data_IF_905101029764
#
_entry.id   IF_905101029764
#
_cell.length_a   1.000
_cell.length_b   1.000
_cell.length_c   1.000
_cell.angle_alpha   90.00
_cell.angle_beta   90.00
_cell.angle_gamma   90.00
#
_symmetry.space_group_name_H-M   'P 1'
#
loop_
_entity.id
_entity.type
_entity.pdbx_description
1 polymer ?
#
# COMPACT_ATOMS: atom_id res chain seq x y z
N UNK A 1 19.08 -6.04 -13.09
CA UNK A 1 18.06 -5.64 -12.11
C UNK A 1 16.62 -5.80 -12.53
N UNK A 2 15.89 -5.76 -11.44
CA UNK A 2 14.24 -5.94 -12.42
C UNK A 2 13.19 -4.80 -12.03
N UNK A 3 12.16 -4.60 -12.46
CA UNK A 3 11.63 -3.65 -12.17
C UNK A 3 10.29 -4.01 -12.72
N UNK A 4 9.38 -4.37 -11.45
CA UNK A 4 7.84 -4.43 -12.14
C UNK A 4 6.59 -3.44 -12.40
N UNK A 5 6.10 -2.72 -13.23
CA UNK A 5 5.11 -1.58 -13.91
C UNK A 5 3.73 -2.38 -14.04
N UNK A 6 3.14 -2.14 -12.85
CA UNK A 6 1.84 -3.04 -12.99
C UNK A 6 0.90 -1.79 -12.10
N UNK A 7 -0.79 -1.82 -12.15
CA UNK A 7 -1.81 -1.08 -11.81
C UNK A 7 -2.18 -1.80 -10.51
N UNK A 8 -1.47 -3.60 -10.05
CA UNK A 8 -1.63 -4.11 -9.11
C UNK A 8 -1.69 -3.43 -8.05
N UNK A 9 -3.08 -3.24 -6.82
CA UNK A 9 -3.16 -2.57 -5.71
C UNK A 9 -1.83 -3.10 -4.31
N UNK A 10 -1.72 -4.47 -4.97
CA UNK A 10 -1.07 -6.02 -4.18
C UNK A 10 -1.93 -6.21 -2.48
N UNK A 11 -3.01 -5.53 -3.26
CA UNK A 11 -4.48 -6.23 -1.79
C UNK A 11 -5.32 -7.26 -2.47
N UNK A 12 -6.06 -8.36 -1.34
CA UNK A 12 -6.32 -9.69 -1.58
C UNK A 12 -7.67 -9.17 -2.72
N UNK A 13 -7.93 -8.19 -3.06
CA UNK A 13 -8.67 -8.16 -4.08
C UNK A 13 -8.31 -8.72 -5.57
N UNK A 14 -7.32 -7.38 -5.72
CA UNK A 14 -6.42 -8.23 -6.78
C UNK A 14 -6.02 -9.06 -7.36
N UNK A 15 -5.56 -10.28 -6.35
CA UNK A 15 -5.43 -11.41 -6.36
C UNK A 15 -6.80 -12.20 -6.72
N UNK A 16 -7.82 -11.93 -6.45
CA UNK A 16 -9.23 -12.54 -6.26
C UNK A 16 -9.69 -12.31 -7.47
N UNK A 17 -10.34 -11.69 -7.73
CA UNK A 17 -10.95 -10.46 -8.39
C UNK A 17 -10.64 -9.76 -9.67
N UNK A 18 -9.76 -8.82 -9.29
CA UNK A 18 -9.73 -7.91 -10.36
C UNK A 18 -8.64 -8.53 -11.45
N UNK A 19 -8.89 -8.11 -12.98
CA UNK A 19 -7.92 -8.70 -13.79
C UNK A 19 -6.74 -7.35 -13.91
N UNK A 20 -5.87 -8.15 -13.70
CA UNK A 20 -4.36 -7.04 -13.72
C UNK A 20 -3.14 -7.45 -14.90
N UNK A 21 -2.52 -6.36 -15.20
CA UNK A 21 -1.73 -6.45 -16.34
C UNK A 21 -0.21 -6.21 -15.51
N UNK A 22 0.91 -6.52 -15.91
CA UNK A 22 2.32 -5.64 -15.63
C UNK A 22 2.96 -5.99 -17.09
N UNK A 23 4.14 -5.07 -17.25
CA UNK A 23 5.32 -5.17 -17.36
C UNK A 23 6.59 -5.51 -16.54
N UNK A 24 7.21 -6.56 -16.90
CA UNK A 24 8.42 -7.03 -16.01
C UNK A 24 9.36 -6.51 -17.24
N UNK A 25 10.07 -5.62 -16.37
CA UNK A 25 11.86 -4.99 -17.13
C UNK A 25 12.64 -5.70 -16.55
N UNK A 26 13.49 -6.62 -17.56
CA UNK A 26 14.97 -6.84 -17.16
C UNK A 26 15.94 -6.16 -17.59
N UNK A 27 16.44 -5.07 -17.20
CA UNK A 27 17.67 -4.54 -17.19
C UNK A 27 19.15 -4.75 -16.42
N UNK A 28 19.73 -5.63 -17.22
CA UNK A 28 20.70 -6.37 -16.50
C UNK A 28 22.36 -5.02 -16.63
N UNK A 29 22.08 -4.47 -17.77
CA UNK A 29 23.16 -3.13 -17.91
C UNK A 29 22.91 -2.07 -17.23
N UNK A 30 22.01 -1.86 -16.88
CA UNK A 30 21.47 -0.36 -15.86
C UNK A 30 21.44 0.46 -16.38
N UNK A 31 20.43 0.17 -17.98
CA UNK A 31 20.68 1.36 -18.77
C UNK A 31 19.25 2.37 -18.18
N UNK A 32 18.77 2.10 -17.26
CA UNK A 32 17.29 2.39 -16.51
C UNK A 32 17.62 2.97 -15.42
N UNK A 33 18.75 2.91 -15.05
CA UNK A 33 19.08 3.21 -13.07
C UNK A 33 18.78 4.54 -13.12
N UNK A 34 19.54 5.45 -13.68
CA UNK A 34 19.30 7.00 -13.59
C UNK A 34 17.38 7.80 -13.24
N UNK A 35 16.84 6.92 -14.32
CA UNK A 35 15.00 7.14 -14.67
C UNK A 35 14.64 6.51 -13.08
N UNK A 36 15.30 5.61 -13.03
CA UNK A 36 14.61 4.68 -11.74
C UNK A 36 14.81 5.60 -10.53
N UNK A 37 15.81 5.67 -10.11
CA UNK A 37 16.38 6.75 -9.27
C UNK A 37 15.75 8.46 -8.64
N UNK A 38 15.76 9.03 -10.04
CA UNK A 38 14.89 10.01 -10.15
C UNK A 38 13.04 9.50 -9.67
N UNK A 39 13.01 8.82 -10.21
CA UNK A 39 11.44 8.20 -10.38
C UNK A 39 11.37 7.75 -8.49
N UNK A 40 12.19 7.21 -7.48
CA UNK A 40 11.91 7.01 -6.34
C UNK A 40 12.32 7.84 -6.10
N UNK A 41 12.97 8.97 -6.33
CA UNK A 41 13.70 10.42 -4.98
C UNK A 41 12.26 11.13 -5.63
N UNK A 42 11.47 11.41 -6.36
CA UNK A 42 10.12 12.04 -6.68
C UNK A 42 9.22 11.72 -5.93
N UNK A 43 8.95 10.57 -6.02
CA UNK A 43 7.49 9.65 -4.75
C UNK A 43 8.25 9.91 -3.45
N UNK A 44 9.38 9.84 -2.88
CA UNK A 44 9.63 10.21 -1.64
C UNK A 44 9.84 11.90 -1.05
N UNK A 45 9.50 12.43 -2.09
CA UNK A 45 9.70 14.20 -1.58
C UNK A 45 8.61 14.75 -0.56
N UNK A 46 7.34 13.53 -0.58
CA UNK A 46 6.29 14.36 0.71
C UNK A 46 6.23 13.36 1.49
N UNK A 47 7.14 12.17 1.75
CA UNK A 47 7.03 10.84 2.65
C UNK A 47 7.78 11.27 3.43
N UNK A 48 7.17 10.66 4.72
CA UNK A 48 7.84 11.19 6.24
C UNK A 48 8.60 9.52 6.45
N UNK A 49 9.51 9.13 6.51
CA UNK A 49 10.23 7.42 7.30
C UNK A 49 9.80 7.54 8.52
N UNK A 50 8.73 6.43 9.03
CA UNK A 50 8.15 6.31 10.18
C UNK A 50 9.40 5.34 10.97
N UNK A 51 10.21 5.67 11.99
CA UNK A 51 10.98 5.06 12.58
C UNK A 51 10.88 3.90 13.71
N UNK A 52 9.26 4.46 14.43
CA UNK A 52 8.98 3.65 15.40
C UNK A 52 7.68 3.43 15.44
N UNK A 53 7.04 2.23 15.63
CA UNK A 53 5.43 1.98 15.14
C UNK A 53 4.34 3.10 15.84
N UNK A 54 5.23 3.49 17.20
CA UNK A 54 4.13 4.51 18.39
C UNK A 54 4.38 6.28 17.73
N UNK A 55 4.45 5.98 16.13
CA UNK A 55 4.64 7.51 15.37
C UNK A 55 3.32 7.54 15.04
N UNK A 56 2.90 6.24 14.55
CA UNK A 56 1.52 6.15 14.27
C UNK A 56 0.07 6.35 15.65
N UNK A 57 -0.67 6.92 15.24
CA UNK A 57 -1.87 7.01 16.18
C UNK A 57 -2.32 5.69 16.54
N UNK A 58 -2.76 5.14 17.20
CA UNK A 58 -3.33 4.34 18.09
C UNK A 58 -5.06 4.38 17.46
N UNK A 59 -5.90 3.26 17.49
CA UNK A 59 -7.33 3.56 17.74
C UNK A 59 -7.99 4.18 18.43
N UNK A 60 -7.17 4.47 19.42
CA UNK A 60 -7.83 5.04 20.91
C UNK A 60 -7.20 6.41 20.92
N UNK A 61 -6.07 7.13 19.95
CA UNK A 61 -6.17 8.70 19.49
C UNK A 61 -7.00 9.47 18.80
N UNK A 62 -8.26 8.10 17.60
CA UNK A 62 -8.91 8.53 16.92
C UNK A 62 -9.72 9.09 17.12
N UNK A 63 -10.72 10.08 16.66
CA UNK A 63 -11.92 11.24 16.62
C UNK A 63 -13.19 10.01 17.23
N UNK A 64 -13.53 10.10 18.15
CA UNK A 64 -14.67 9.38 18.97
C UNK A 64 -15.65 8.46 17.92
N UNK A 65 -16.12 9.10 16.79
CA UNK A 65 -17.00 8.56 16.02
C UNK A 65 -16.32 7.68 14.56
N UNK A 66 -15.26 8.29 14.14
CA UNK A 66 -14.56 7.12 13.81
C UNK A 66 -14.07 5.61 14.85
N UNK A 67 -13.50 6.05 16.54
CA UNK A 67 -13.14 4.88 16.90
C UNK A 67 -14.39 3.84 17.90
N UNK A 68 -15.47 4.43 17.57
CA UNK A 68 -16.96 3.67 17.53
C UNK A 68 -17.06 3.27 16.45
N UNK A 69 -16.93 3.47 15.47
CA UNK A 69 -17.10 2.75 13.91
C UNK A 69 -16.36 1.52 13.71
N UNK A 70 -15.01 1.48 13.97
CA UNK A 70 -13.58 0.60 13.71
C UNK A 70 -13.99 -0.22 14.96
N UNK A 71 -15.05 -0.20 16.22
CA UNK A 71 -15.00 -0.91 17.23
C UNK A 71 -16.16 -1.93 16.79
N UNK A 72 -16.73 -1.35 16.21
CA UNK A 72 -18.34 -1.95 15.43
C UNK A 72 -17.79 -2.96 14.77
N UNK A 73 -16.84 -2.64 13.32
CA UNK A 73 -17.09 -3.37 12.62
C UNK A 73 -16.05 -4.68 13.20
N UNK A 74 -15.14 -4.32 13.82
CA UNK A 74 -14.57 -5.82 14.34
C UNK A 74 -15.41 -6.55 15.49
N UNK A 75 -16.56 -5.99 16.13
CA UNK A 75 -17.50 -7.18 16.75
C UNK A 75 -18.32 -8.00 15.85
N UNK A 76 -18.47 -7.18 14.98
CA UNK A 76 -19.03 -8.17 13.97
C UNK A 76 -17.85 -9.14 13.15
N UNK A 77 -17.16 -9.01 12.72
CA UNK A 77 -15.96 -9.43 12.11
C UNK A 77 -16.02 -9.07 10.54
N UNK A 78 -16.70 -7.98 10.07
CA UNK A 78 -17.01 -7.37 8.58
C UNK A 78 -15.98 -6.96 8.37
N UNK A 79 -14.93 -6.45 9.11
CA UNK A 79 -13.48 -5.65 9.18
C UNK A 79 -12.73 -6.66 8.30
N UNK A 80 -13.08 -8.36 8.17
CA UNK A 80 -11.85 -9.31 7.42
C UNK A 80 -12.61 -9.21 6.15
N UNK A 81 -13.84 -9.07 6.20
CA UNK A 81 -14.71 -8.94 4.23
C UNK A 81 -14.17 -7.64 3.59
N UNK A 82 -14.33 -6.24 4.28
CA UNK A 82 -13.85 -5.56 3.40
C UNK A 82 -12.79 -5.15 3.02
N UNK A 83 -11.38 -6.26 4.04
CA UNK A 83 -10.26 -6.19 3.74
C UNK A 83 -9.91 -7.18 2.62
N UNK A 84 -10.95 -7.78 2.17
CA UNK A 84 -10.78 -9.01 1.06
C UNK A 84 -11.38 -8.25 -0.36
N UNK A 85 -11.78 -7.23 -0.16
CA UNK A 85 -13.67 -6.71 -1.26
C UNK A 85 -13.13 -5.32 -1.46
N UNK A 86 -12.03 -4.61 -0.57
CA UNK A 86 -11.47 -3.48 -0.80
C UNK A 86 -9.86 -3.38 -1.07
#
# INVERSE_FOLDING_TARGET
>A
EWQLLTGNNLNPRAWRLDLENALLIHDPTQALRTQRERELAMIRTHTRMVKHFTELQSIADYPIKVRKLIRRLRRVRIDRLISRIL
#
